data_IF_138524220384
#
_entry.id   IF_138524220384
#
_cell.length_a   1.000
_cell.length_b   1.000
_cell.length_c   1.000
_cell.angle_alpha   90.00
_cell.angle_beta   90.00
_cell.angle_gamma   90.00
#
_symmetry.space_group_name_H-M   'P 1'
#
loop_
_entity.id
_entity.type
_entity.pdbx_description
1 polymer ?
#
# COMPACT_ATOMS: atom_id res chain seq x y z
N UNK A 1 -43.30 23.53 63.76
CA UNK A 1 -43.74 23.28 62.50
C UNK A 1 -41.80 23.04 61.58
N UNK A 2 -41.85 21.93 60.90
CA UNK A 2 -40.78 21.57 60.98
C UNK A 2 -40.70 21.66 58.81
N UNK A 3 -40.17 22.59 58.69
CA UNK A 3 -39.95 22.63 56.69
C UNK A 3 -38.86 22.05 56.39
N UNK A 4 -38.95 21.18 55.90
CA UNK A 4 -37.79 20.30 55.23
C UNK A 4 -37.15 21.15 54.01
N UNK A 5 -35.79 21.43 53.96
CA UNK A 5 -35.32 21.73 53.24
C UNK A 5 -34.87 20.89 52.26
N UNK A 6 -35.40 20.19 51.04
CA UNK A 6 -34.87 19.14 50.17
C UNK A 6 -34.07 19.76 49.35
N UNK A 7 -32.39 19.73 49.72
CA UNK A 7 -31.86 19.88 49.27
C UNK A 7 -31.30 19.04 47.94
N UNK A 8 -31.37 19.80 46.61
CA UNK A 8 -31.60 19.11 44.85
C UNK A 8 -30.25 19.37 44.71
N UNK A 9 -29.34 18.13 45.08
CA UNK A 9 -27.74 17.94 44.81
C UNK A 9 -27.69 17.35 42.64
N UNK A 10 -27.68 18.70 42.17
CA UNK A 10 -27.42 18.57 40.74
C UNK A 10 -26.43 18.05 40.34
N UNK A 11 -25.98 17.00 40.13
CA UNK A 11 -25.16 16.47 39.92
C UNK A 11 -24.83 16.10 38.37
N UNK A 12 -23.72 17.47 38.03
CA UNK A 12 -23.14 17.88 36.48
C UNK A 12 -21.94 16.63 35.85
N UNK A 13 -22.73 15.80 35.40
CA UNK A 13 -22.09 14.95 34.67
C UNK A 13 -21.53 15.71 33.41
N UNK A 14 -20.27 16.13 33.74
CA UNK A 14 -19.73 16.21 32.57
C UNK A 14 -18.95 15.01 31.34
N UNK A 15 -20.03 15.16 30.45
CA UNK A 15 -19.81 14.12 29.45
C UNK A 15 -18.22 14.82 28.58
N UNK A 16 -17.32 14.67 28.82
CA UNK A 16 -15.92 14.65 28.25
C UNK A 16 -16.22 14.17 27.63
N UNK A 17 -16.81 14.16 25.85
CA UNK A 17 -16.63 13.70 25.22
C UNK A 17 -15.18 13.04 24.42
N UNK A 18 -14.13 12.64 24.57
CA UNK A 18 -13.70 11.92 23.94
C UNK A 18 -13.72 11.83 22.56
N UNK A 19 -13.56 12.79 22.03
CA UNK A 19 -13.60 12.55 20.39
C UNK A 19 -12.02 12.07 19.79
N UNK A 20 -12.07 10.69 20.45
CA UNK A 20 -11.20 10.53 19.79
C UNK A 20 -10.97 10.42 18.44
N UNK A 21 -10.45 11.41 17.43
CA UNK A 21 -10.36 11.11 15.99
C UNK A 21 -8.78 10.17 15.87
N UNK A 22 -8.93 9.40 14.82
CA UNK A 22 -8.06 8.17 14.37
C UNK A 22 -7.13 8.75 13.94
N UNK A 23 -5.83 8.48 14.36
CA UNK A 23 -4.39 8.76 14.59
C UNK A 23 -4.31 9.29 12.45
N UNK A 24 -3.66 10.19 12.09
CA UNK A 24 -3.32 9.99 10.71
C UNK A 24 -2.16 9.01 11.05
N UNK A 25 -2.18 7.82 10.12
CA UNK A 25 -0.64 6.90 9.72
C UNK A 25 -0.41 7.56 8.24
N UNK A 26 0.36 7.53 8.23
CA UNK A 26 1.29 7.67 6.92
C UNK A 26 2.46 6.93 6.70
N UNK A 27 1.91 5.58 5.72
CA UNK A 27 3.23 4.62 5.62
C UNK A 27 3.30 4.32 3.90
N UNK A 28 5.40 4.42 3.65
CA UNK A 28 5.56 4.01 2.49
C UNK A 28 6.08 2.84 2.70
N UNK A 29 6.27 2.13 1.48
CA UNK A 29 7.36 1.02 1.24
C UNK A 29 7.44 1.18 0.10
N UNK A 30 9.40 1.51 0.30
CA UNK A 30 10.50 1.10 -0.81
C UNK A 30 10.95 0.00 -1.33
N UNK A 31 11.20 -0.62 -2.18
CA UNK A 31 12.47 -1.99 -2.74
C UNK A 31 13.46 -1.15 -3.16
N UNK A 32 14.52 -1.81 -2.67
CA UNK A 32 16.11 -1.56 -3.10
C UNK A 32 16.15 -2.15 -4.59
N UNK A 33 17.29 -2.35 -5.44
CA UNK A 33 17.77 -3.22 -5.91
C UNK A 33 17.88 -4.78 -6.24
N UNK A 34 18.11 -5.15 -5.11
CA UNK A 34 18.41 -6.02 -4.56
C UNK A 34 17.21 -6.75 -4.04
N UNK A 35 15.88 -6.28 -4.38
CA UNK A 35 14.53 -6.82 -4.03
C UNK A 35 14.09 -7.32 -2.95
N UNK A 36 14.97 -6.06 -1.51
CA UNK A 36 14.59 -6.21 -0.28
C UNK A 36 13.61 -4.74 -0.16
N UNK A 37 13.00 -4.85 1.20
CA UNK A 37 11.97 -3.86 1.16
C UNK A 37 11.86 -3.02 2.37
N UNK A 38 12.34 -1.78 2.54
CA UNK A 38 12.37 -0.67 3.22
C UNK A 38 10.98 0.32 3.54
N UNK A 39 10.11 -0.31 4.73
CA UNK A 39 8.76 0.29 5.36
C UNK A 39 9.22 1.33 5.93
N UNK A 40 8.66 2.81 6.22
CA UNK A 40 8.50 3.62 6.69
C UNK A 40 7.40 4.15 7.24
N UNK A 41 7.06 5.01 8.59
CA UNK A 41 5.60 5.27 8.74
C UNK A 41 5.71 6.27 9.71
N UNK A 42 4.58 7.22 9.38
CA UNK A 42 4.93 8.41 10.44
C UNK A 42 3.11 8.13 11.15
N UNK A 43 3.07 8.67 12.15
CA UNK A 43 1.60 9.24 13.11
C UNK A 43 1.56 10.11 13.79
N UNK A 44 0.07 11.21 13.21
CA UNK A 44 -0.31 11.90 13.78
C UNK A 44 -1.53 12.43 14.12
N UNK A 45 -1.68 12.51 15.95
CA UNK A 45 -0.21 12.27 16.68
C UNK A 45 0.51 11.30 16.82
N UNK A 46 1.45 11.29 17.63
CA UNK A 46 3.09 10.37 17.20
C UNK A 46 2.15 9.20 18.83
N UNK A 47 2.07 7.96 18.23
CA UNK A 47 1.99 6.87 18.97
C UNK A 47 2.80 6.51 20.17
N UNK A 48 2.47 5.36 20.94
CA UNK A 48 3.72 4.70 21.21
C UNK A 48 3.29 2.96 21.12
N UNK A 49 3.77 2.40 21.34
CA UNK A 49 3.46 0.96 20.76
C UNK A 49 3.91 0.18 20.44
N UNK A 50 3.47 -1.14 19.13
CA UNK A 50 3.88 -2.09 18.43
C UNK A 50 3.46 -1.87 17.46
N UNK A 51 4.13 -1.83 16.16
CA UNK A 51 3.80 -2.80 14.94
C UNK A 51 3.70 -3.22 14.40
N UNK A 52 3.56 -4.57 13.93
CA UNK A 52 2.92 -5.79 13.88
C UNK A 52 2.89 -5.56 12.06
N UNK A 53 3.61 -6.00 11.38
CA UNK A 53 3.89 -6.23 10.11
C UNK A 53 3.81 -8.12 9.62
N UNK A 54 2.82 -8.17 8.94
CA UNK A 54 2.66 -9.49 7.68
C UNK A 54 2.68 -9.02 6.22
N UNK A 55 3.41 -10.32 5.60
CA UNK A 55 3.48 -9.59 4.44
C UNK A 55 2.37 -11.07 3.54
N UNK A 56 2.41 -10.69 2.25
CA UNK A 56 1.85 -11.60 1.33
C UNK A 56 2.18 -11.10 0.16
N UNK A 57 1.99 -12.00 -1.13
CA UNK A 57 2.38 -11.93 -2.54
C UNK A 57 0.50 -10.95 -3.10
N UNK A 58 -0.17 -11.21 -2.11
CA UNK A 58 -1.75 -10.84 -2.84
C UNK A 58 -2.16 -9.95 -1.73
N UNK A 59 -2.33 -8.50 -2.61
CA UNK A 59 -2.71 -7.02 -1.60
C UNK A 59 -3.99 -7.67 -0.80
N UNK A 60 -5.21 -8.68 -1.13
CA UNK A 60 -5.93 -8.83 -1.00
C UNK A 60 -6.24 -9.84 0.31
N UNK A 61 -5.44 -10.41 0.35
CA UNK A 61 -5.42 -12.08 1.67
C UNK A 61 -4.17 -12.08 2.06
N UNK A 62 -4.48 -11.19 3.48
CA UNK A 62 -3.71 -11.27 4.27
C UNK A 62 -3.89 -12.36 6.08
N UNK A 63 -4.99 -13.39 5.96
CA UNK A 63 -5.76 -14.12 6.32
C UNK A 63 -4.93 -15.13 7.36
N UNK A 64 -4.48 -16.24 6.84
CA UNK A 64 -3.53 -16.68 7.61
C UNK A 64 -2.37 -16.70 7.91
N UNK A 65 -1.46 -15.71 7.69
CA UNK A 65 0.06 -15.63 7.89
C UNK A 65 -0.26 -14.86 9.25
N UNK A 66 0.78 -15.43 9.85
CA UNK A 66 0.97 -14.58 11.22
C UNK A 66 2.32 -13.63 11.24
N UNK A 67 2.44 -12.18 12.08
CA UNK A 67 3.50 -11.24 11.86
C UNK A 67 4.90 -11.50 11.69
N UNK A 68 5.64 -11.24 10.63
CA UNK A 68 6.64 -11.42 10.62
C UNK A 68 7.69 -10.66 11.45
N UNK A 69 7.18 -9.16 11.43
CA UNK A 69 8.20 -8.13 12.19
C UNK A 69 7.06 -7.55 13.15
N UNK A 70 8.12 -7.34 14.30
CA UNK A 70 7.70 -6.31 15.60
C UNK A 70 8.12 -5.02 15.64
N UNK A 71 7.68 -4.28 15.68
CA UNK A 71 9.12 -3.15 15.66
C UNK A 71 8.55 -2.18 16.41
N UNK A 72 9.26 -1.33 17.35
CA UNK A 72 8.25 -0.22 18.26
C UNK A 72 7.44 1.14 16.94
N UNK A 73 6.47 1.69 17.45
CA UNK A 73 5.80 2.60 16.40
C UNK A 73 7.11 3.77 16.36
N UNK A 74 7.61 4.02 17.38
CA UNK A 74 8.63 5.44 17.58
C UNK A 74 9.63 5.41 16.46
N UNK A 75 10.47 3.95 16.22
CA UNK A 75 11.28 3.34 15.64
C UNK A 75 11.08 3.82 13.68
N UNK A 76 9.60 4.34 13.66
CA UNK A 76 9.07 4.64 12.32
C UNK A 76 9.90 3.87 10.66
N UNK A 77 10.47 3.09 11.25
CA UNK A 77 10.95 2.00 9.76
C UNK A 77 11.49 0.43 10.30
N UNK A 78 11.02 -0.26 9.08
CA UNK A 78 11.39 -1.59 9.04
C UNK A 78 12.27 -2.24 8.09
N UNK A 79 12.89 -2.94 8.07
CA UNK A 79 13.09 -3.27 6.93
C UNK A 79 12.98 -5.05 6.64
N UNK A 80 12.49 -5.39 5.78
CA UNK A 80 11.74 -7.02 5.22
C UNK A 80 12.90 -7.46 3.78
N UNK A 81 13.78 -8.43 4.32
CA UNK A 81 15.21 -9.10 3.45
C UNK A 81 14.10 -10.30 2.53
N UNK A 82 14.71 -9.94 1.74
CA UNK A 82 14.35 -11.91 0.82
C UNK A 82 15.17 -11.52 -0.37
N UNK A 83 14.97 -13.14 -0.76
CA UNK A 83 15.55 -13.65 -1.57
C UNK A 83 15.26 -13.56 -2.40
N UNK A 84 13.39 -13.73 -2.90
CA UNK A 84 12.78 -13.75 -3.89
C UNK A 84 12.91 -12.20 -4.76
N UNK A 85 13.48 -11.71 -5.71
CA UNK A 85 13.73 -10.46 -6.87
C UNK A 85 12.67 -10.78 -7.78
N UNK A 86 12.02 -11.54 -7.79
CA UNK A 86 10.59 -11.94 -8.74
C UNK A 86 9.24 -10.93 -8.49
N UNK A 87 8.75 -11.78 -7.40
CA UNK A 87 7.45 -11.66 -6.89
C UNK A 87 7.42 -10.36 -6.17
N UNK A 88 6.35 -9.68 -6.15
CA UNK A 88 6.48 -8.33 -5.33
C UNK A 88 5.54 -9.11 -4.00
N UNK A 89 5.84 -8.08 -3.18
CA UNK A 89 5.57 -8.25 -1.82
C UNK A 89 4.65 -7.14 -1.41
N UNK A 90 3.53 -7.80 -0.28
CA UNK A 90 2.37 -6.26 0.36
C UNK A 90 2.69 -6.66 1.54
N UNK A 91 2.79 -5.30 2.36
CA UNK A 91 2.65 -5.48 4.05
C UNK A 91 1.32 -5.12 4.04
N UNK A 92 0.82 -5.23 5.60
CA UNK A 92 -0.02 -5.13 6.30
C UNK A 92 0.24 -4.68 7.51
N UNK A 93 0.27 -3.77 8.06
CA UNK A 93 1.17 -3.21 8.96
C UNK A 93 -0.27 -2.38 9.95
N UNK A 94 -0.07 -3.22 11.46
CA UNK A 94 -1.22 -3.42 12.56
C UNK A 94 -0.58 -2.57 13.68
N UNK A 95 -1.09 -1.19 13.72
CA UNK A 95 -0.55 -0.42 14.58
C UNK A 95 -1.39 -0.78 16.03
N UNK A 96 -1.12 -1.34 16.91
CA UNK A 96 -1.62 -1.40 18.38
C UNK A 96 -2.53 -2.24 18.02
N UNK A 97 -2.69 -3.39 17.16
CA UNK A 97 -3.81 -4.18 16.86
C UNK A 97 -5.16 -3.46 16.59
N UNK A 98 -5.31 -2.28 16.40
CA UNK A 98 -6.29 -1.52 16.30
C UNK A 98 -6.20 -0.67 14.72
N UNK A 99 -5.18 -0.35 14.62
CA UNK A 99 -5.23 0.37 13.59
C UNK A 99 -4.40 -0.16 12.14
N UNK A 100 -5.02 -0.39 11.00
CA UNK A 100 -4.31 -1.22 9.69
C UNK A 100 -3.94 -0.37 8.49
N UNK A 101 -2.75 -0.32 8.35
CA UNK A 101 -2.61 -0.04 6.20
C UNK A 101 -2.17 -1.00 5.82
N UNK A 102 -2.35 -0.84 4.29
CA UNK A 102 -2.10 -2.02 3.36
C UNK A 102 -1.18 -1.42 2.38
N UNK A 103 0.52 -1.96 2.23
CA UNK A 103 1.19 -0.89 1.51
C UNK A 103 1.75 -2.07 0.43
N UNK A 104 2.28 -1.42 -0.24
CA UNK A 104 3.35 -2.10 -1.64
C UNK A 104 4.18 -1.12 -1.53
N UNK A 105 5.42 -2.04 -2.35
CA UNK A 105 6.71 -0.82 -3.02
C UNK A 105 5.55 0.12 -4.50
N UNK A 106 6.03 1.33 -4.56
CA UNK A 106 4.90 1.93 -6.08
C UNK A 106 6.33 1.65 -6.90
N UNK A 107 7.58 1.54 -7.29
CA UNK A 107 8.08 1.02 -8.34
C UNK A 107 8.11 -0.37 -7.95
N UNK A 108 8.58 -1.15 -9.33
CA UNK A 108 8.83 -2.27 -9.59
C UNK A 108 10.11 -1.95 -10.33
N UNK A 109 11.04 -3.02 -9.62
CA UNK A 109 12.60 -3.35 -10.66
C UNK A 109 12.06 -3.82 -11.61
N UNK A 110 12.58 -2.77 -13.10
CA UNK A 110 12.41 -3.62 -14.65
C UNK A 110 13.84 -3.73 -14.87
N UNK A 111 14.15 -4.04 -15.84
CA UNK A 111 15.04 -4.00 -16.60
C UNK A 111 15.13 -3.16 -17.69
N UNK A 112 14.31 -3.14 -18.31
CA UNK A 112 14.41 -2.55 -19.91
C UNK A 112 12.65 -1.48 -19.76
N UNK A 113 11.83 -1.58 -18.78
CA UNK A 113 10.77 -0.66 -18.57
C UNK A 113 11.04 0.94 -17.78
N UNK A 114 11.22 1.61 -18.28
CA UNK A 114 11.38 2.64 -17.44
C UNK A 114 9.58 3.18 -16.90
N UNK A 115 9.97 4.17 -15.65
CA UNK A 115 9.21 3.86 -14.92
C UNK A 115 7.40 3.27 -14.72
N UNK A 116 7.79 2.38 -14.27
CA UNK A 116 6.94 1.11 -14.50
C UNK A 116 6.48 1.46 -12.57
N UNK A 117 5.29 1.57 -12.47
CA UNK A 117 4.98 1.59 -11.27
C UNK A 117 3.00 1.27 -11.07
N UNK A 118 3.28 1.18 -9.41
CA UNK A 118 1.61 0.70 -9.35
C UNK A 118 1.21 2.17 -8.72
N UNK A 119 -0.24 2.26 -8.96
CA UNK A 119 -1.59 3.76 -8.78
C UNK A 119 -1.54 2.89 -7.22
N UNK A 120 -1.36 1.74 -6.53
CA UNK A 120 -2.60 1.59 -5.45
C UNK A 120 -2.19 2.34 -4.82
N UNK A 121 -3.09 2.36 -3.63
CA UNK A 121 -2.98 3.65 -2.05
C UNK A 121 -2.92 5.14 -2.51
N UNK A 122 -3.20 5.32 -3.67
CA UNK A 122 -3.69 6.83 -3.95
C UNK A 122 -5.62 6.97 -3.48
N UNK A 123 -5.46 7.40 -2.77
CA UNK A 123 -6.81 7.99 -2.07
C UNK A 123 -7.41 9.08 -3.02
N UNK A 124 -8.52 9.09 -3.49
CA UNK A 124 -9.36 10.07 -4.29
C UNK A 124 -9.96 11.08 -3.30
N UNK A 125 -10.56 12.11 -3.88
CA UNK A 125 -11.48 13.32 -3.13
C UNK A 125 -12.81 12.39 -2.03
N UNK A 126 -13.16 11.38 -2.47
CA UNK A 126 -14.25 10.93 -1.97
C UNK A 126 -13.70 9.89 -0.77
N UNK A 127 -12.38 9.50 -0.78
CA UNK A 127 -12.02 8.66 0.73
C UNK A 127 -11.87 7.31 0.03
N UNK A 128 -11.94 7.27 -1.16
CA UNK A 128 -12.05 5.84 -1.80
C UNK A 128 -10.12 5.97 -2.01
N UNK A 129 -9.38 4.65 -1.99
CA UNK A 129 -8.44 4.27 -2.64
C UNK A 129 -8.02 3.55 -3.43
N UNK A 130 -7.33 3.51 -4.25
CA UNK A 130 -6.99 2.76 -5.47
C UNK A 130 -6.41 1.29 -4.72
N UNK A 131 -7.28 0.21 -5.11
CA UNK A 131 -6.12 -0.80 -4.65
C UNK A 131 -5.21 -1.34 -5.36
N UNK A 132 -4.40 -1.69 -4.57
CA UNK A 132 -2.84 -2.16 -5.04
C UNK A 132 -3.04 -3.28 -5.70
N UNK A 133 -1.79 -3.68 -6.70
CA UNK A 133 -1.89 -4.63 -7.76
C UNK A 133 -2.97 -4.53 -8.99
N UNK A 134 -3.59 -3.65 -8.86
CA UNK A 134 -4.63 -3.60 -10.13
C UNK A 134 -4.51 -2.58 -11.08
N UNK A 135 -3.51 -1.26 -11.23
CA UNK A 135 -3.26 -0.63 -12.14
C UNK A 135 -2.31 0.03 -12.11
N UNK A 136 -1.56 -0.48 -13.06
CA UNK A 136 -0.25 -0.16 -13.07
C UNK A 136 0.06 0.86 -14.44
N UNK A 137 1.26 1.95 -13.78
CA UNK A 137 1.83 3.20 -15.32
C UNK A 137 3.21 2.88 -15.34
N UNK A 138 2.93 2.58 -17.02
CA UNK A 138 4.76 2.22 -17.73
C UNK A 138 5.34 3.15 -18.61
N UNK A 139 6.39 3.21 -19.03
CA UNK A 139 6.59 3.71 -20.45
C UNK A 139 6.69 2.97 -21.28
N UNK A 140 7.74 2.92 -22.39
CA UNK A 140 7.42 2.30 -23.55
C UNK A 140 7.52 0.47 -22.81
N UNK A 141 6.71 -0.47 -23.56
CA UNK A 141 6.41 -2.14 -23.73
C UNK A 141 7.25 -2.32 -24.36
N UNK A 142 7.88 -1.52 -26.03
CA UNK A 142 8.36 -2.26 -26.55
C UNK A 142 9.57 -3.34 -26.96
N UNK A 143 10.44 -3.34 -25.68
CA UNK A 143 11.86 -4.07 -25.84
C UNK A 143 11.76 -4.65 -24.23
N UNK A 144 10.66 -5.44 -24.02
CA UNK A 144 10.52 -6.17 -22.89
C UNK A 144 12.25 -6.91 -23.12
N UNK A 145 13.03 -6.87 -21.49
CA UNK A 145 13.67 -7.75 -21.17
C UNK A 145 12.86 -9.40 -20.86
N UNK A 146 13.06 -11.01 -21.07
CA UNK A 146 13.10 -11.91 -20.59
C UNK A 146 12.17 -12.19 -18.97
N UNK A 147 13.15 -11.51 -18.06
CA UNK A 147 13.36 -11.10 -16.55
C UNK A 147 11.96 -9.93 -16.57
N UNK A 148 11.68 -9.00 -17.21
CA UNK A 148 10.52 -8.03 -17.20
C UNK A 148 9.12 -8.80 -17.68
N UNK A 149 9.38 -9.96 -19.09
CA UNK A 149 8.15 -10.60 -19.45
C UNK A 149 7.73 -11.55 -18.37
N UNK A 150 8.73 -12.36 -17.19
CA UNK A 150 8.26 -13.12 -16.08
C UNK A 150 7.51 -12.16 -15.34
N UNK A 151 8.22 -10.86 -14.72
CA UNK A 151 7.85 -10.04 -13.42
C UNK A 151 6.58 -9.54 -14.12
N UNK A 152 6.17 -9.31 -15.37
CA UNK A 152 4.90 -8.69 -15.88
C UNK A 152 3.49 -9.77 -15.68
N UNK A 153 4.14 -11.15 -16.33
CA UNK A 153 3.22 -12.73 -15.77
C UNK A 153 2.83 -12.40 -14.59
N UNK A 154 4.28 -12.38 -13.61
CA UNK A 154 3.79 -12.29 -12.12
C UNK A 154 2.76 -11.64 -11.68
N UNK A 155 2.93 -10.53 -11.95
CA UNK A 155 1.63 -9.29 -11.63
C UNK A 155 0.49 -9.49 -12.50
N UNK A 156 -0.31 -10.35 -13.22
CA UNK A 156 -0.97 -10.75 -13.82
C UNK A 156 -1.95 -9.78 -14.12
N UNK A 157 -1.14 -9.29 -14.85
CA UNK A 157 -1.83 -8.24 -15.77
C UNK A 157 -2.77 -9.02 -16.94
N UNK A 158 -3.40 -8.28 -16.87
CA UNK A 158 -4.76 -8.78 -18.43
C UNK A 158 -4.90 -7.68 -19.63
N UNK A 159 -4.58 -6.92 -19.45
CA UNK A 159 -4.81 -5.34 -20.29
C UNK A 159 -3.65 -4.39 -20.43
N UNK A 160 -3.30 -4.17 -21.42
CA UNK A 160 -2.63 -3.00 -21.68
C UNK A 160 -3.66 -1.91 -22.64
N UNK A 161 -3.29 -0.93 -22.02
CA UNK A 161 -3.78 0.34 -22.57
C UNK A 161 -2.90 1.33 -23.20
N UNK A 162 -2.50 1.13 -24.62
CA UNK A 162 -1.60 1.85 -25.53
C UNK A 162 -1.87 3.56 -25.44
N UNK A 163 -1.40 4.90 -25.30
CA UNK A 163 -1.82 5.94 -25.24
C UNK A 163 -1.12 6.72 -25.70
N UNK A 164 -0.31 6.00 -26.88
CA UNK A 164 0.06 6.44 -28.02
C UNK A 164 -0.34 7.15 -29.13
N UNK A 165 -0.26 8.11 -29.95
CA UNK A 165 -0.45 7.97 -31.61
C UNK A 165 0.02 7.04 -31.90
N UNK A 166 -1.01 6.64 -33.17
CA UNK A 166 -0.57 5.92 -34.67
C UNK A 166 0.97 5.99 -34.80
N UNK A 167 1.08 7.31 -34.84
CA UNK A 167 2.48 7.52 -35.79
C UNK A 167 3.80 6.93 -34.93
N UNK A 168 3.43 7.37 -33.65
CA UNK A 168 4.53 6.28 -32.31
C UNK A 168 4.53 5.16 -32.46
N UNK A 169 3.35 4.62 -32.52
CA UNK A 169 3.23 2.92 -33.04
C UNK A 169 3.74 1.87 -33.68
N UNK A 170 3.42 2.93 -34.53
CA UNK A 170 4.06 2.38 -36.38
C UNK A 170 5.50 2.31 -36.16
N UNK A 171 6.11 2.63 -35.64
CA UNK A 171 8.01 1.72 -35.37
C UNK A 171 8.28 0.96 -34.48
N UNK A 172 7.22 0.37 -34.07
CA UNK A 172 7.06 -0.85 -33.09
C UNK A 172 6.67 -2.31 -33.57
N UNK A 173 6.18 -2.56 -34.75
CA UNK A 173 5.31 -3.86 -35.32
C UNK A 173 6.20 -5.38 -35.31
N UNK A 174 6.92 -5.33 -34.11
CA UNK A 174 7.54 -6.65 -33.63
C UNK A 174 7.50 -6.76 -32.39
N UNK A 175 6.24 -7.38 -31.70
CA UNK A 175 6.16 -7.59 -30.21
C UNK A 175 5.08 -9.34 -30.64
N UNK A 176 6.07 -9.99 -30.77
CA UNK A 176 4.93 -11.34 -30.38
C UNK A 176 3.94 -11.57 -29.61
N UNK A 177 2.84 -11.38 -30.14
CA UNK A 177 1.37 -11.40 -28.81
C UNK A 177 1.44 -12.32 -28.11
N UNK A 178 0.71 -12.30 -26.44
CA UNK A 178 -0.66 -11.77 -26.90
C UNK A 178 -1.10 -10.63 -25.57
N UNK A 179 -1.06 -9.81 -26.17
CA UNK A 179 -1.79 -8.86 -25.97
C UNK A 179 -2.97 -7.99 -26.25
N UNK A 180 -4.07 -8.60 -26.33
CA UNK A 180 -5.68 -7.57 -26.46
C UNK A 180 -5.64 -6.06 -26.68
N UNK A 181 -4.70 -5.59 -27.57
CA UNK A 181 -5.16 -3.93 -27.91
C UNK A 181 -6.45 -3.74 -27.60
N UNK A 182 -7.56 -2.87 -26.43
CA UNK A 182 -8.24 -2.17 -26.40
C UNK A 182 -8.38 -0.89 -27.23
N UNK A 183 -8.68 -0.16 -27.93
CA UNK A 183 -8.58 1.35 -28.62
C UNK A 183 -9.92 1.56 -28.31
#
# INVERSE_FOLDING_TARGET
MLGKILSLFASVILLVGCSSNAPDIRAICLRDDIGNYVIKWETDPVMEGIVKMTVSDNPDIFTNESPIIYANIKDGVATYITNDNISRKYFRLSFNDKYARIIGARSAVMDSVQNFRDLGGYTSTNGKTVKWGKVFRSGELSSLSEWDSIRLDNLGIKTIIDLRTNQETLSLIHISEPTRHLR
#
